data_IF_825965634217
#
_entry.id   IF_825965634217
#
_cell.length_a   1.000
_cell.length_b   1.000
_cell.length_c   1.000
_cell.angle_alpha   90.00
_cell.angle_beta   90.00
_cell.angle_gamma   90.00
#
_symmetry.space_group_name_H-M   'P 1'
#
loop_
_entity.id
_entity.type
_entity.pdbx_description
1 polymer ?
#
# COMPACT_ATOMS: atom_id res chain seq x y z
N UNK A 1 -7.42 9.33 4.11
CA UNK A 1 -5.94 8.88 4.74
C UNK A 1 -4.82 9.64 4.45
N UNK A 2 -4.29 9.89 5.43
CA UNK A 2 -3.06 10.53 5.41
C UNK A 2 -2.02 9.63 4.29
N UNK A 3 -1.54 9.82 3.23
CA UNK A 3 -0.96 8.96 2.48
C UNK A 3 0.57 9.60 2.96
N UNK A 4 1.76 8.60 3.25
CA UNK A 4 3.09 8.92 3.49
C UNK A 4 3.61 8.99 2.53
N UNK A 5 5.07 9.18 2.53
CA UNK A 5 5.97 9.85 1.09
C UNK A 5 6.87 8.11 0.83
N UNK A 6 6.61 7.75 1.92
CA UNK A 6 7.40 5.97 2.69
C UNK A 6 6.60 5.36 2.67
N UNK A 7 6.74 3.99 2.49
CA UNK A 7 5.99 2.98 3.69
C UNK A 7 6.86 1.74 3.98
N UNK A 8 7.10 0.84 5.00
CA UNK A 8 7.65 -0.36 4.80
C UNK A 8 6.03 -1.46 4.96
N UNK A 9 6.99 -2.48 3.96
CA UNK A 9 6.23 -3.68 3.06
C UNK A 9 7.15 -4.76 3.52
N UNK A 10 6.65 -5.85 4.48
CA UNK A 10 8.28 -6.53 5.01
C UNK A 10 8.97 -6.30 5.16
N UNK A 11 10.11 -6.73 4.31
CA UNK A 11 11.33 -6.68 4.35
C UNK A 11 11.44 -5.23 3.95
N UNK A 12 10.73 -4.64 2.73
CA UNK A 12 11.14 -3.50 1.89
C UNK A 12 10.54 -2.47 1.98
N UNK A 13 11.54 -1.17 1.64
CA UNK A 13 10.68 0.31 2.14
C UNK A 13 10.86 0.75 0.42
N UNK A 14 9.21 0.95 0.70
CA UNK A 14 8.81 1.89 -0.90
C UNK A 14 8.82 3.23 -0.71
N UNK A 15 9.26 4.01 -1.53
CA UNK A 15 8.75 5.83 -1.39
C UNK A 15 7.40 5.54 -2.72
N UNK A 16 6.18 6.66 -1.97
CA UNK A 16 5.08 6.93 -2.40
C UNK A 16 5.62 8.47 -3.17
N UNK A 17 5.58 8.21 -4.28
CA UNK A 17 5.11 9.41 -5.41
C UNK A 17 3.73 9.50 -5.77
N UNK A 18 3.77 10.86 -6.31
CA UNK A 18 2.26 10.97 -6.91
C UNK A 18 3.09 11.35 -8.92
N UNK A 19 1.99 11.34 -9.78
CA UNK A 19 2.12 11.55 -10.91
C UNK A 19 1.46 12.69 -11.33
N UNK A 20 1.25 13.36 -11.78
CA UNK A 20 0.45 14.38 -12.69
C UNK A 20 -0.28 14.01 -13.90
N UNK A 21 0.09 13.55 -14.39
CA UNK A 21 -0.28 12.41 -15.97
C UNK A 21 -1.12 11.70 -15.75
N UNK A 22 -1.83 10.83 -16.49
CA UNK A 22 -2.46 9.46 -16.68
C UNK A 22 -1.57 8.73 -17.51
N UNK A 23 -1.72 7.56 -16.88
CA UNK A 23 -0.79 6.24 -17.04
C UNK A 23 -1.80 5.13 -17.51
N UNK A 24 -1.34 4.46 -18.23
CA UNK A 24 -2.01 3.02 -18.95
C UNK A 24 -1.05 1.88 -18.81
N UNK A 25 -1.48 0.78 -18.25
CA UNK A 25 -0.61 -0.51 -19.04
C UNK A 25 -1.10 -0.85 -20.58
N UNK A 26 -0.40 -1.72 -20.34
CA UNK A 26 -0.30 -2.31 -21.97
C UNK A 26 -1.18 -2.39 -22.86
N UNK A 27 -2.12 -2.64 -22.23
CA UNK A 27 -3.85 -2.92 -22.61
C UNK A 27 -4.48 -1.68 -23.25
N UNK A 28 -3.86 -0.46 -22.51
CA UNK A 28 -4.80 1.00 -22.73
C UNK A 28 -6.42 0.84 -21.66
N UNK A 29 -5.49 0.13 -20.11
CA UNK A 29 -6.46 0.53 -19.28
C UNK A 29 -5.97 1.99 -18.45
N UNK A 30 -6.74 2.59 -18.18
CA UNK A 30 -6.17 3.80 -16.68
C UNK A 30 -5.56 3.40 -15.53
N UNK A 31 -4.66 2.99 -15.41
CA UNK A 31 -3.76 3.33 -13.86
C UNK A 31 -3.95 3.98 -12.84
N UNK A 32 -4.79 3.82 -11.74
CA UNK A 32 -4.32 4.86 -10.32
C UNK A 32 -3.33 4.51 -9.43
N UNK A 33 -2.88 3.74 -9.71
CA UNK A 33 -1.83 3.20 -8.93
C UNK A 33 -0.80 2.32 -9.42
N UNK A 34 0.23 2.38 -9.30
CA UNK A 34 1.70 1.21 -10.24
C UNK A 34 2.71 1.08 -8.87
N UNK A 35 2.85 -0.08 -8.38
CA UNK A 35 3.85 -0.91 -7.49
C UNK A 35 5.04 -0.80 -8.22
N UNK A 36 6.27 -0.74 -8.20
CA UNK A 36 7.38 -0.86 -8.86
C UNK A 36 8.11 -1.76 -7.72
N UNK A 37 8.63 -3.23 -7.71
CA UNK A 37 9.20 -3.86 -6.82
C UNK A 37 10.99 -3.40 -7.02
N UNK A 38 10.97 -3.42 -8.26
CA UNK A 38 12.68 -3.15 -8.51
C UNK A 38 13.37 -1.65 -8.07
N UNK A 39 12.29 -0.95 -8.30
CA UNK A 39 12.60 0.09 -8.25
C UNK A 39 12.25 0.82 -6.83
N UNK A 40 11.78 0.19 -5.78
CA UNK A 40 10.86 0.21 -4.79
C UNK A 40 10.11 1.64 -4.76
N UNK A 41 9.10 1.77 -5.56
CA UNK A 41 7.92 2.70 -5.54
C UNK A 41 6.77 2.53 -5.84
N UNK A 42 5.90 3.22 -5.32
CA UNK A 42 4.44 3.28 -5.18
C UNK A 42 3.67 4.73 -5.67
N UNK A 43 3.81 4.73 -7.08
CA UNK A 43 3.48 5.66 -7.80
C UNK A 43 1.64 5.70 -8.27
N UNK A 44 1.18 7.05 -7.73
CA UNK A 44 -0.47 7.23 -7.48
C UNK A 44 -0.47 8.02 -8.76
N UNK A 45 -1.27 7.95 -9.58
CA UNK A 45 -2.28 8.25 -10.73
C UNK A 45 -2.85 9.68 -10.11
N UNK A 46 -3.27 10.66 -10.99
CA UNK A 46 -4.44 11.69 -10.81
C UNK A 46 -5.60 11.11 -10.22
N UNK A 47 -5.64 11.09 -9.37
CA UNK A 47 -7.15 10.22 -9.01
C UNK A 47 -8.39 11.66 -8.77
N UNK A 48 -9.66 11.07 -8.90
CA UNK A 48 -11.07 12.07 -9.22
C UNK A 48 -11.35 12.37 -7.42
N UNK A 49 -10.85 11.89 -6.44
CA UNK A 49 -11.05 11.95 -5.43
C UNK A 49 -10.01 11.09 -3.91
N UNK A 50 -10.09 12.03 -3.11
CA UNK A 50 -8.68 11.32 -2.08
C UNK A 50 -9.44 10.06 -1.18
N UNK A 51 -10.59 9.54 -1.60
CA UNK A 51 -11.18 8.39 -1.40
C UNK A 51 -10.45 7.36 -2.14
N UNK A 52 -10.12 8.02 -3.49
CA UNK A 52 -9.98 7.04 -4.48
C UNK A 52 -8.56 7.08 -4.54
N UNK A 53 -7.65 7.98 -4.26
CA UNK A 53 -6.46 8.29 -3.70
C UNK A 53 -6.01 7.00 -2.97
N UNK A 54 -7.02 7.03 -2.23
CA UNK A 54 -6.53 6.35 -0.62
C UNK A 54 -6.83 4.79 -0.92
N UNK A 55 -7.57 4.68 -1.59
CA UNK A 55 -8.21 3.15 -2.49
C UNK A 55 -7.00 2.46 -3.28
N UNK A 56 -7.24 3.37 -4.45
CA UNK A 56 -5.66 3.19 -5.28
C UNK A 56 -3.81 2.97 -4.25
N UNK A 57 -3.79 3.77 -3.14
CA UNK A 57 -2.78 3.39 -2.02
C UNK A 57 -2.67 1.89 -1.56
N UNK A 58 -4.20 1.91 -1.18
CA UNK A 58 -3.82 0.81 -0.85
C UNK A 58 -4.00 -0.29 -1.26
N UNK A 59 -4.59 -0.49 -2.57
CA UNK A 59 -4.86 -1.43 -3.23
C UNK A 59 -2.78 -2.13 -3.64
N UNK A 60 -2.01 -0.66 -4.40
CA UNK A 60 -0.53 -0.76 -4.28
C UNK A 60 0.41 -1.59 -3.20
N UNK A 61 -0.23 -1.18 -2.06
CA UNK A 61 0.39 -1.51 -0.94
C UNK A 61 0.03 -3.38 -0.51
N UNK A 62 -1.51 -3.64 -1.11
CA UNK A 62 -1.88 -4.88 -1.04
C UNK A 62 -1.02 -6.17 -2.32
N UNK A 63 -1.24 -5.01 -3.41
CA UNK A 63 0.32 -5.95 -4.21
C UNK A 63 1.29 -5.91 -3.98
N UNK A 64 2.22 -5.23 -3.20
CA UNK A 64 3.62 -5.94 -2.44
C UNK A 64 3.20 -6.29 -1.18
N UNK A 65 2.18 -6.80 -0.21
CA UNK A 65 2.05 -7.53 0.64
C UNK A 65 2.16 -8.73 -0.03
N UNK A 66 1.24 -9.32 -1.28
CA UNK A 66 0.68 -10.12 -1.59
C UNK A 66 2.30 -10.96 -2.25
N UNK A 67 2.79 -9.60 -3.35
CA UNK A 67 4.48 -10.59 -3.64
C UNK A 67 5.45 -10.37 -2.46
N UNK A 68 5.71 -9.88 -1.70
CA UNK A 68 5.96 -10.68 -0.12
C UNK A 68 6.25 -12.04 0.48
N UNK A 69 4.69 -12.35 0.30
CA UNK A 69 4.22 -13.46 0.43
C UNK A 69 4.37 -14.72 -0.49
N UNK A 70 4.85 -14.49 -1.81
CA UNK A 70 5.06 -15.10 -2.80
C UNK A 70 4.25 -15.80 -3.63
N UNK A 71 3.14 -14.68 -3.40
CA UNK A 71 1.63 -14.77 -4.53
C UNK A 71 1.21 -13.56 -5.25
N UNK A 72 2.43 -12.31 -5.85
CA UNK A 72 2.50 -11.80 -6.67
C UNK A 72 2.02 -11.53 -8.24
N UNK A 73 2.35 -12.83 -8.50
CA UNK A 73 2.24 -13.44 -10.07
C UNK A 73 1.84 -14.94 -9.99
N UNK A 74 0.10 -15.13 -9.57
CA UNK A 74 -0.81 -16.46 -9.35
C UNK A 74 -1.18 -16.57 -10.38
N UNK A 75 -0.87 -17.29 -11.53
CA UNK A 75 -1.68 -18.49 -12.03
C UNK A 75 -1.84 -19.39 -11.36
N UNK A 76 -1.78 -19.52 -10.29
CA UNK A 76 -1.87 -20.68 -9.30
C UNK A 76 -3.18 -20.79 -8.57
N UNK A 77 -4.23 -21.69 -8.48
CA UNK A 77 -5.28 -21.79 -7.46
C UNK A 77 -4.58 -21.70 -6.28
N UNK A 78 -4.78 -20.37 -5.72
CA UNK A 78 -4.69 -19.56 -4.37
C UNK A 78 -5.89 -20.55 -3.86
N UNK A 79 -6.12 -21.40 -2.37
CA UNK A 79 -6.88 -20.91 -1.46
C UNK A 79 -7.31 -19.59 -0.84
N UNK A 80 -8.53 -19.72 -0.65
CA UNK A 80 -9.24 -18.24 -0.45
C UNK A 80 -8.46 -18.23 0.97
N UNK A 81 -8.76 -19.45 2.02
CA UNK A 81 -8.55 -18.88 3.03
C UNK A 81 -7.01 -19.03 3.48
N UNK A 82 -6.18 -18.74 2.58
CA UNK A 82 -4.58 -18.55 2.43
C UNK A 82 -4.48 -16.98 2.14
N UNK A 83 -4.92 -16.60 1.42
CA UNK A 83 -5.33 -15.28 0.40
C UNK A 83 -6.04 -14.58 1.52
N UNK A 84 -7.20 -15.01 2.76
CA UNK A 84 -7.48 -14.31 4.27
C UNK A 84 -6.41 -14.43 5.08
N UNK A 85 -5.86 -15.18 5.22
CA UNK A 85 -4.85 -14.83 6.18
C UNK A 85 -3.28 -14.05 5.98
N UNK A 86 -3.15 -13.97 4.45
CA UNK A 86 -2.04 -13.21 4.16
C UNK A 86 -2.36 -11.77 4.45
N UNK A 87 -3.50 -11.72 3.78
CA UNK A 87 -3.98 -10.02 3.66
C UNK A 87 -4.42 -9.67 5.09
N UNK A 88 -5.13 -10.55 6.28
CA UNK A 88 -4.79 -10.35 7.76
C UNK A 88 -3.64 -9.43 8.13
N UNK A 89 -2.84 -10.88 8.53
CA UNK A 89 -1.17 -10.30 8.63
C UNK A 89 -0.73 -9.87 8.26
N UNK A 90 -0.78 -9.38 6.83
CA UNK A 90 0.05 -8.63 6.02
C UNK A 90 -0.68 -7.22 6.31
N UNK A 91 -1.68 -6.52 6.58
CA UNK A 91 -2.31 -5.42 6.42
C UNK A 91 -2.40 -4.88 7.87
N UNK A 92 -2.33 -5.68 8.80
CA UNK A 92 -2.06 -5.34 10.06
C UNK A 92 -0.79 -4.76 10.34
N UNK A 93 0.37 -5.99 9.78
CA UNK A 93 1.69 -5.27 9.98
C UNK A 93 1.89 -3.70 9.04
N UNK A 94 1.06 -4.03 7.63
CA UNK A 94 1.62 -2.09 7.21
C UNK A 94 1.30 -1.10 8.00
N UNK A 95 -0.27 -1.88 8.17
CA UNK A 95 -0.58 -0.59 9.08
C UNK A 95 -0.06 -0.21 10.04
N UNK A 96 0.30 -1.06 11.29
CA UNK A 96 1.20 -0.74 12.23
C UNK A 96 2.87 0.23 12.23
N UNK A 97 2.99 -0.50 11.00
CA UNK A 97 4.69 0.01 11.03
C UNK A 97 4.51 0.90 10.20
N UNK A 98 3.61 1.71 9.81
CA UNK A 98 3.56 2.92 9.05
C UNK A 98 2.43 3.62 9.94
N UNK A 99 2.16 3.54 11.22
CA UNK A 99 1.37 4.41 12.05
C UNK A 99 0.04 5.12 11.40
N UNK A 100 -0.67 4.09 10.29
CA UNK A 100 -1.76 4.24 9.98
C UNK A 100 -3.29 3.68 10.63
N UNK A 101 -2.87 3.02 11.88
CA UNK A 101 -4.08 2.72 12.46
C UNK A 101 -4.26 3.64 13.47
N UNK A 102 -5.60 4.45 13.56
CA UNK A 102 -6.23 4.93 14.48
C UNK A 102 -5.82 4.86 16.02
N UNK A 103 -5.08 6.08 17.02
CA UNK A 103 -4.82 6.01 18.28
C UNK A 103 -3.32 5.72 17.68
N UNK A 104 -2.50 5.79 17.46
CA UNK A 104 -0.60 6.28 17.67
C UNK A 104 -0.38 7.34 17.97
N UNK A 105 -1.26 8.61 17.73
CA UNK A 105 -1.14 10.00 18.67
C UNK A 105 -1.79 9.44 20.09
N UNK A 106 -1.25 8.96 21.15
CA UNK A 106 -1.30 9.16 22.45
C UNK A 106 -0.24 10.22 22.46
N UNK A 107 -0.97 11.44 22.56
CA UNK A 107 -0.96 12.82 22.98
C UNK A 107 0.37 12.62 24.11
N UNK A 108 1.49 13.23 23.60
CA UNK A 108 2.47 12.82 24.98
C UNK A 108 2.16 14.12 25.77
N UNK A 109 0.98 14.02 26.61
CA UNK A 109 0.66 14.88 28.11
C UNK A 109 1.38 13.88 28.97
N UNK A 110 2.57 14.15 29.35
CA UNK A 110 3.28 14.41 30.62
C UNK A 110 3.87 15.56 30.87
N UNK A 111 2.78 16.44 31.99
CA UNK A 111 3.29 17.91 32.40
C UNK A 111 3.98 17.22 33.42
N UNK A 112 5.19 18.28 33.47
CA UNK A 112 6.24 18.47 34.36
C UNK A 112 5.94 19.97 34.57
N UNK A 113 6.04 20.33 35.44
CA UNK A 113 5.44 21.94 36.20
C UNK A 113 6.53 22.47 36.23
#
# INVERSE_FOLDING_TARGET
>A
MRIPDKVKIGPYIYRVKQRQEEYRDDNGNLLWGEISYTRQEIMLGPAPSEERRGAAFLHEAIHGILEVAGYGDTDQAVKIETIIEVLGTGLYEFLTENGLLAGGDEDGEDKAQ
#
